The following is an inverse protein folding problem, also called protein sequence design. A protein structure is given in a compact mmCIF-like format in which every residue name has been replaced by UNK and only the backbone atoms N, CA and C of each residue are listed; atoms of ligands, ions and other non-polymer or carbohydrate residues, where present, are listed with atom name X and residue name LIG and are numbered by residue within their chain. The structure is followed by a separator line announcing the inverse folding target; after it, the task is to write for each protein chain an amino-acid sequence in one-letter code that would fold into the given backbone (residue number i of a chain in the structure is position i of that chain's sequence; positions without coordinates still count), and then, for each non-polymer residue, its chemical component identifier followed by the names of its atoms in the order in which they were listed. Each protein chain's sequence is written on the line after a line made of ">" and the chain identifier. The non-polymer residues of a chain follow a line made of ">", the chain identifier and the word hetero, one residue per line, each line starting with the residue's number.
data_IF_305236187396
#
_entry.id   IF_305236187396
#
_cell.length_a   1.000
_cell.length_b   1.000
_cell.length_c   1.000
_cell.angle_alpha   90.00
_cell.angle_beta   90.00
_cell.angle_gamma   90.00
#
_symmetry.space_group_name_H-M   'P 1'
#
loop_
_entity.id
_entity.type
_entity.pdbx_description
1 polymer ?
#
# COMPACT_ATOMS: atom_id res chain seq x y z
N UNK A 1 -0.69 14.43 18.95
CA UNK A 1 -1.52 13.22 18.43
C UNK A 1 -1.94 12.35 20.36
N UNK A 2 -2.80 11.78 20.57
CA UNK A 2 -3.46 11.18 21.59
C UNK A 2 -3.57 9.41 21.26
N UNK A 3 -3.43 9.07 22.52
CA UNK A 3 -3.84 7.82 22.25
C UNK A 3 -5.13 7.28 21.65
N UNK A 4 -5.98 7.90 21.75
CA UNK A 4 -7.14 7.62 21.06
C UNK A 4 -6.84 8.07 19.66
N UNK A 5 -6.17 8.97 18.84
CA UNK A 5 -5.95 9.16 17.37
C UNK A 5 -5.16 7.63 17.18
N UNK A 6 -4.28 7.41 17.55
CA UNK A 6 -3.23 6.25 17.04
C UNK A 6 -4.46 4.90 17.12
N UNK A 7 -5.41 4.60 17.66
CA UNK A 7 -6.42 3.30 17.70
C UNK A 7 -7.37 3.77 16.48
N UNK A 8 -7.59 5.05 16.66
CA UNK A 8 -8.27 5.87 15.29
C UNK A 8 -7.76 5.42 13.62
N UNK A 9 -6.68 5.90 13.84
CA UNK A 9 -5.72 5.35 12.54
C UNK A 9 -5.72 4.12 12.46
N UNK A 10 -5.72 3.07 13.63
CA UNK A 10 -5.36 1.77 12.86
C UNK A 10 -6.82 1.24 12.62
N UNK A 11 -7.87 1.44 13.36
CA UNK A 11 -9.13 1.02 13.32
C UNK A 11 -9.49 1.44 11.26
N UNK A 12 -9.23 2.51 11.63
CA UNK A 12 -9.51 3.25 9.32
C UNK A 12 -8.45 2.45 8.58
N UNK A 13 -7.22 2.02 9.22
CA UNK A 13 -6.82 1.44 8.32
C UNK A 13 -7.11 -0.42 8.26
N UNK A 14 -7.53 -0.84 9.30
CA UNK A 14 -7.79 -2.34 9.24
C UNK A 14 -9.72 -2.29 8.48
N UNK A 15 -9.93 -1.07 8.73
CA UNK A 15 -11.32 -0.96 8.15
C UNK A 15 -11.38 -1.44 6.06
N UNK A 16 -10.51 -0.37 5.63
CA UNK A 16 -9.54 -0.17 4.26
C UNK A 16 -9.84 -1.48 3.41
N UNK A 17 -8.34 -1.67 4.86
CA UNK A 17 -8.16 -3.36 4.36
C UNK A 17 -9.34 -4.49 4.13
N UNK A 18 -10.13 -4.45 5.48
CA UNK A 18 -10.98 -5.33 5.13
C UNK A 18 -11.73 -5.33 3.92
N UNK A 19 -12.77 -4.33 3.39
CA UNK A 19 -12.82 -3.70 2.36
C UNK A 19 -12.42 -4.36 1.20
N UNK A 20 -10.90 -3.97 1.24
CA UNK A 20 -10.25 -4.42 -0.06
C UNK A 20 -9.99 -5.98 -0.42
N UNK A 21 -9.77 -6.59 0.76
CA UNK A 21 -10.67 -8.18 0.78
C UNK A 21 -11.39 -8.36 0.21
N UNK A 22 -12.80 -7.90 0.24
CA UNK A 22 -13.80 -8.08 -0.19
C UNK A 22 -13.57 -7.63 -2.08
N UNK A 23 -13.54 -6.46 -2.17
CA UNK A 23 -13.42 -5.79 -3.74
C UNK A 23 -12.60 -4.83 -3.23
N UNK A 24 -11.64 -4.56 -3.82
CA UNK A 24 -10.53 -3.52 -4.02
C UNK A 24 -10.71 -2.20 -4.90
N UNK A 25 -11.64 -2.24 -5.78
CA UNK A 25 -12.07 -1.39 -6.74
C UNK A 25 -13.57 -1.01 -6.05
N UNK A 26 -13.96 -1.04 -5.24
CA UNK A 26 -15.58 -0.55 -4.65
C UNK A 26 -15.10 1.22 -4.96
N UNK A 27 -16.00 1.97 -5.37
CA UNK A 27 -15.96 2.76 -5.08
C UNK A 27 -16.39 3.68 -3.71
N UNK A 28 -17.11 3.07 -3.01
CA UNK A 28 -17.45 3.27 -1.80
C UNK A 28 -16.64 2.71 -0.67
N UNK A 29 -15.43 2.14 -0.66
CA UNK A 29 -14.62 1.58 0.06
C UNK A 29 -14.05 2.65 1.11
N UNK A 30 -13.87 3.93 1.37
CA UNK A 30 -13.74 4.89 2.01
C UNK A 30 -15.13 5.31 2.51
N UNK A 31 -15.79 4.75 2.41
CA UNK A 31 -17.23 5.99 3.06
C UNK A 31 -17.75 5.70 4.11
N UNK A 32 -17.86 6.09 5.30
CA UNK A 32 -18.64 6.02 6.42
C UNK A 32 -17.05 6.13 7.46
N UNK A 33 -16.38 6.92 7.06
CA UNK A 33 -15.19 7.04 7.90
C UNK A 33 -14.64 8.43 8.66
N UNK A 34 -15.77 8.87 9.41
CA UNK A 34 -15.58 9.67 10.03
C UNK A 34 -14.43 10.99 10.50
N UNK A 35 -13.33 9.69 10.76
CA UNK A 35 -11.99 10.69 11.20
C UNK A 35 -11.02 10.68 10.29
N UNK A 36 -11.16 10.25 9.12
CA UNK A 36 -10.61 9.89 7.86
C UNK A 36 -10.32 11.27 7.43
N UNK A 37 -10.80 12.35 6.72
CA UNK A 37 -10.30 13.65 6.61
C UNK A 37 -9.12 14.37 8.14
N UNK A 38 -9.58 14.05 8.80
CA UNK A 38 -8.80 14.46 10.02
C UNK A 38 -7.78 14.13 10.51
N UNK A 39 -7.07 12.84 10.17
CA UNK A 39 -6.33 12.09 10.31
C UNK A 39 -5.45 11.53 9.26
N UNK A 40 -5.90 11.82 8.21
CA UNK A 40 -5.11 11.43 6.98
C UNK A 40 -5.23 12.68 5.98
N UNK A 41 -5.79 13.25 6.24
CA UNK A 41 -6.47 14.24 4.59
C UNK A 41 -7.21 14.17 3.70
N UNK A 42 -7.74 12.85 4.29
CA UNK A 42 -9.09 12.02 3.54
C UNK A 42 -8.40 10.37 2.55
N UNK A 43 -9.10 10.29 1.50
CA UNK A 43 -9.03 8.67 0.84
C UNK A 43 -7.71 9.01 0.29
N UNK A 44 -6.95 10.18 -0.25
CA UNK A 44 -5.79 9.74 -1.02
C UNK A 44 -5.02 9.98 0.29
N UNK A 45 -5.03 10.86 0.65
CA UNK A 45 -3.31 11.06 2.19
C UNK A 45 -3.14 9.29 2.94
N UNK A 46 -4.57 8.73 3.22
CA UNK A 46 -4.30 7.47 3.60
C UNK A 46 -3.81 6.58 2.35
N UNK A 47 -4.29 6.49 1.62
CA UNK A 47 -3.43 5.90 0.38
C UNK A 47 -1.57 6.09 0.18
N UNK A 48 -1.43 7.75 0.00
CA UNK A 48 -0.11 7.33 0.71
C UNK A 48 0.61 6.85 1.51
N UNK A 49 -0.17 7.17 2.85
CA UNK A 49 0.44 6.65 3.78
C UNK A 49 0.92 5.29 3.55
N UNK A 50 -0.04 4.64 3.02
CA UNK A 50 -0.24 3.07 2.92
C UNK A 50 0.90 2.90 1.95
N UNK A 51 0.99 3.57 1.00
CA UNK A 51 1.98 3.37 -0.38
C UNK A 51 3.66 3.77 0.33
N UNK A 52 3.65 4.69 1.24
CA UNK A 52 4.89 4.92 1.56
C UNK A 52 5.02 3.69 2.46
N UNK A 53 4.30 3.51 3.79
CA UNK A 53 4.88 2.00 4.61
C UNK A 53 4.93 1.15 3.76
N UNK A 54 4.27 0.58 2.33
CA UNK A 54 4.77 -0.56 1.83
C UNK A 54 5.96 -0.27 1.20
N UNK A 55 6.44 0.76 0.27
CA UNK A 55 7.39 1.51 0.07
C UNK A 55 8.63 0.84 0.88
N UNK A 56 8.54 1.33 2.54
CA UNK A 56 9.54 1.45 3.09
C UNK A 56 9.63 0.13 3.33
N UNK A 57 8.84 -1.10 3.95
CA UNK A 57 8.69 -2.65 3.97
C UNK A 57 9.66 -3.30 2.92
N UNK A 58 9.42 -2.55 1.75
CA UNK A 58 10.07 -3.32 0.38
C UNK A 58 11.51 -3.07 0.09
N UNK A 59 11.53 -1.99 0.39
CA UNK A 59 12.74 -1.43 0.11
C UNK A 59 13.91 -2.36 1.51
N UNK A 60 13.20 -2.38 2.52
CA UNK A 60 14.17 -3.19 3.83
C UNK A 60 14.01 -4.37 3.69
N UNK A 61 12.63 -5.33 2.81
CA UNK A 61 12.86 -6.52 2.60
C UNK A 61 13.73 -6.62 1.20
N UNK A 62 14.46 -6.04 0.73
CA UNK A 62 14.89 -5.65 -0.84
C UNK A 62 16.42 -5.95 -0.40
N UNK A 63 17.00 -5.40 0.94
CA UNK A 63 17.87 -4.80 1.53
C UNK A 63 18.63 -6.54 2.20
N UNK A 64 17.63 -6.85 2.58
CA UNK A 64 17.75 -7.98 3.67
C UNK A 64 18.07 -9.57 2.45
N UNK A 65 17.19 -9.38 1.54
CA UNK A 65 17.17 -10.48 0.43
C UNK A 65 18.28 -10.21 0.16
N UNK A 66 19.39 -9.26 -0.57
CA UNK A 66 20.21 -8.91 -1.25
C UNK A 66 21.43 -9.68 -0.90
N UNK A 67 21.52 -9.30 0.51
CA UNK A 67 22.54 -10.28 1.39
C UNK A 67 22.46 -11.34 1.64
N UNK A 68 21.45 -12.35 1.27
CA UNK A 68 21.30 -13.68 1.45
C UNK A 68 21.23 -14.09 -0.24
N UNK A 69 21.64 -13.38 -1.17
CA UNK A 69 21.61 -13.79 -2.65
C UNK A 69 20.24 -13.87 -3.28
N UNK A 70 19.31 -13.43 -2.90
CA UNK A 70 18.07 -13.18 -3.40
C UNK A 70 17.91 -12.19 -4.17
N UNK A 71 16.86 -11.88 -5.27
CA UNK A 71 16.47 -11.26 -6.35
C UNK A 71 15.43 -9.91 -5.53
N UNK A 72 15.52 -8.77 -6.39
CA UNK A 72 14.42 -7.83 -5.99
C UNK A 72 13.29 -8.46 -5.77
N UNK A 73 12.53 -8.91 -7.18
CA UNK A 73 11.67 -9.46 -8.14
C UNK A 73 11.11 -10.94 -6.91
N UNK A 74 12.02 -11.80 -6.13
CA UNK A 74 11.42 -12.38 -5.62
C UNK A 74 11.23 -11.69 -3.62
N UNK A 75 11.74 -10.65 -3.47
CA UNK A 75 11.16 -9.80 -2.41
C UNK A 75 9.89 -9.70 -2.21
N UNK A 76 10.12 -8.87 -3.81
CA UNK A 76 8.39 -8.17 -4.00
C UNK A 76 7.49 -8.90 -4.35
N UNK A 77 7.55 -10.31 -5.03
CA UNK A 77 6.10 -11.48 -4.60
C UNK A 77 5.97 -11.78 -3.29
N UNK A 78 6.95 -12.25 -2.51
CA UNK A 78 7.42 -12.46 -1.13
C UNK A 78 6.12 -11.00 -0.22
N UNK A 79 6.88 -9.93 -0.74
CA UNK A 79 5.65 -8.97 0.36
C UNK A 79 4.44 -8.72 -0.26
N UNK A 80 3.85 -9.14 -1.72
CA UNK A 80 2.37 -9.47 -1.90
C UNK A 80 1.73 -10.64 -1.68
N UNK A 81 2.72 -11.44 -1.29
CA UNK A 81 1.95 -12.33 -0.55
C UNK A 81 1.82 -12.22 0.88
N UNK A 82 2.65 -11.31 1.75
CA UNK A 82 2.52 -11.16 2.90
C UNK A 82 1.38 -9.66 3.41
N UNK A 83 0.91 -9.60 2.47
CA UNK A 83 0.10 -8.59 2.28
C UNK A 83 -0.86 -8.25 0.93
N UNK A 84 -1.39 -9.22 0.46
CA UNK A 84 -2.17 -9.00 -0.53
C UNK A 84 -3.05 -8.24 -0.42
N UNK A 85 -4.12 -7.52 0.57
CA UNK A 85 -4.83 -6.45 0.46
C UNK A 85 -4.51 -5.45 0.21
N UNK A 86 -2.73 -4.84 1.15
CA UNK A 86 -2.64 -3.98 0.91
C UNK A 86 -2.46 -3.64 -0.74
N UNK A 87 -1.71 -4.56 -1.29
CA UNK A 87 -1.43 -4.63 -2.42
C UNK A 87 -2.50 -4.36 -3.45
N UNK A 88 -3.58 -5.24 -3.55
CA UNK A 88 -4.56 -4.99 -4.36
C UNK A 88 -5.23 -3.42 -4.02
N UNK A 89 -5.04 -2.92 -2.87
CA UNK A 89 -5.72 -1.27 -2.40
C UNK A 89 -5.06 -1.15 -3.14
N UNK A 90 -3.81 -0.84 -3.25
CA UNK A 90 -2.90 -0.02 -3.78
C UNK A 90 -3.19 0.13 -5.05
N UNK A 91 -3.09 -1.03 -5.66
CA UNK A 91 -2.89 -1.34 -7.29
C UNK A 91 -4.57 -0.39 -7.99
N UNK A 92 -5.56 -0.88 -7.02
CA UNK A 92 -6.89 -0.85 -7.75
C UNK A 92 -7.10 0.79 -8.00
N UNK A 93 -6.83 1.83 -6.01
CA UNK A 93 -7.02 3.14 -6.23
C UNK A 93 -6.28 3.64 -6.66
N UNK A 94 -4.79 3.69 -6.88
CA UNK A 94 -3.70 4.33 -7.54
C UNK A 94 -4.13 4.60 -9.32
N UNK A 95 -4.79 3.43 -9.70
CA UNK A 95 -4.85 3.91 -11.42
C UNK A 95 -6.35 4.13 -11.18
N UNK A 96 -7.31 4.33 -10.39
CA UNK A 96 -8.56 5.22 -9.99
C UNK A 96 -8.34 6.51 -9.76
N UNK A 97 -7.98 6.74 -9.00
CA UNK A 97 -7.21 8.11 -8.72
C UNK A 97 -5.94 8.97 -9.83
N UNK A 98 -5.98 8.21 -10.32
CA UNK A 98 -4.64 8.51 -11.23
C UNK A 98 -3.22 9.30 -10.31
N UNK A 99 -2.84 8.37 -9.40
CA UNK A 99 -1.72 7.81 -8.56
C UNK A 99 -0.57 7.55 -9.10
N UNK A 100 -0.59 6.60 -10.00
CA UNK A 100 0.09 6.22 -10.82
C UNK A 100 1.92 6.94 -10.85
N UNK A 101 1.24 8.14 -11.19
CA UNK A 101 2.78 8.78 -11.41
C UNK A 101 3.38 8.74 -9.96
N UNK A 102 3.02 9.15 -8.98
CA UNK A 102 3.55 9.10 -7.69
C UNK A 102 3.70 7.63 -6.83
N UNK A 103 3.33 6.33 -7.38
CA UNK A 103 3.70 5.49 -7.30
C UNK A 103 4.71 4.62 -8.61
N UNK A 104 5.90 4.12 -7.60
CA UNK A 104 6.41 3.27 -8.32
C UNK A 104 5.96 2.04 -8.80
N UNK A 105 6.14 1.88 -10.13
CA UNK A 105 5.72 0.89 -11.21
C UNK A 105 7.15 0.79 -10.95
N UNK A 106 6.97 -1.23 -10.93
CA UNK A 106 8.79 -1.58 -11.06
C UNK A 106 8.84 -1.03 -12.47
N UNK A 107 9.12 -0.46 -13.11
CA UNK A 107 9.82 -0.26 -14.52
C UNK A 107 11.02 -1.10 -14.45
N UNK A 108 10.91 -2.41 -15.18
CA UNK A 108 11.70 -3.29 -16.01
C UNK A 108 13.14 -3.48 -15.12
N UNK A 109 12.43 -4.68 -14.23
CA UNK A 109 13.17 -5.78 -13.89
C UNK A 109 13.38 -6.82 -14.91
N UNK A 110 13.89 -6.48 -15.99
CA UNK A 110 14.03 -7.44 -17.20
C UNK A 110 13.99 -7.20 -19.06
N UNK A 111 14.46 -5.68 -18.90
CA UNK A 111 14.93 -5.65 -19.80
C UNK A 111 15.96 -4.91 -20.05
N UNK A 112 17.30 -5.46 -20.21
CA UNK A 112 18.45 -5.41 -20.62
C UNK A 112 19.31 -6.27 -20.63
N UNK A 113 19.36 -7.93 -21.19
CA UNK A 113 20.40 -8.74 -21.08
C UNK A 113 20.38 -8.95 -22.77
N UNK A 114 21.33 -8.06 -23.48
CA UNK A 114 21.87 -8.59 -24.93
C UNK A 114 23.12 -7.96 -24.89
#
# INVERSE_FOLDING_TARGET
>A
MSWADLHERTRIVHTVLARAAVDPDDPGIFEGLGDLDRLFGGPEGLLLALGHRWRNHLDVKIELGLVQGRSAAQMYRELCAEQPELRALLDAQYRRRNLDAVAPVPERVGARGR
#
